data_IF_278658274138
#
_entry.id   IF_278658274138
#
_cell.length_a   1.000
_cell.length_b   1.000
_cell.length_c   1.000
_cell.angle_alpha   90.00
_cell.angle_beta   90.00
_cell.angle_gamma   90.00
#
_symmetry.space_group_name_H-M   'P 1'
#
loop_
_entity.id
_entity.type
_entity.pdbx_description
1 polymer ?
#
# COMPACT_ATOMS: atom_id res chain seq x y z
N UNK A 1 -12.80 1.93 -11.03
CA UNK A 1 -13.05 0.77 -11.05
C UNK A 1 -13.75 0.15 -10.38
N UNK A 2 -12.95 0.41 -8.69
CA UNK A 2 -13.48 -0.06 -7.60
C UNK A 2 -14.77 0.36 -6.64
N UNK A 3 -15.05 1.66 -7.49
CA UNK A 3 -16.30 2.49 -6.78
C UNK A 3 -15.95 2.99 -5.14
N UNK A 4 -15.11 3.25 -4.63
CA UNK A 4 -14.81 3.30 -3.41
C UNK A 4 -14.60 4.61 -3.11
N UNK A 5 -14.19 5.47 -1.94
CA UNK A 5 -13.87 6.76 -1.69
C UNK A 5 -12.88 6.95 -1.76
N UNK A 6 -11.71 8.11 -1.98
CA UNK A 6 -10.43 7.95 -1.90
C UNK A 6 -10.16 9.73 -0.75
N UNK A 7 -9.67 9.17 0.03
CA UNK A 7 -8.63 9.98 1.06
C UNK A 7 -7.23 10.48 0.54
N UNK A 8 -7.38 11.73 0.73
CA UNK A 8 -5.78 11.57 0.74
C UNK A 8 -5.17 12.90 2.06
N UNK A 9 -3.83 11.96 2.13
CA UNK A 9 -3.20 12.86 3.45
C UNK A 9 -2.34 13.93 3.02
N UNK A 10 -1.97 15.12 3.28
CA UNK A 10 -1.48 16.23 2.71
C UNK A 10 -0.22 16.60 3.92
N UNK A 11 0.66 16.13 3.67
CA UNK A 11 1.98 16.52 4.65
C UNK A 11 2.44 17.99 3.79
N UNK A 12 2.21 19.17 4.98
CA UNK A 12 2.52 20.49 4.78
C UNK A 12 4.28 20.42 5.76
N UNK A 13 5.02 20.38 5.23
CA UNK A 13 6.21 21.09 5.47
C UNK A 13 6.82 22.68 5.40
N UNK A 14 7.54 22.55 6.74
CA UNK A 14 8.28 24.55 7.15
C UNK A 14 9.09 24.24 6.51
N UNK A 15 9.07 25.44 5.23
CA UNK A 15 10.48 25.92 4.51
C UNK A 15 10.98 26.71 4.97
N UNK A 16 10.37 27.37 6.20
CA UNK A 16 11.20 28.74 7.05
C UNK A 16 12.16 28.27 8.01
N UNK A 17 11.85 26.72 8.45
CA UNK A 17 13.10 26.22 9.31
C UNK A 17 13.71 24.93 9.06
N UNK A 18 15.10 24.80 9.22
CA UNK A 18 15.83 23.50 9.22
C UNK A 18 16.51 23.22 10.43
N UNK A 19 15.77 21.36 11.13
CA UNK A 19 15.94 21.20 11.92
C UNK A 19 16.97 19.80 11.06
N UNK A 20 18.11 19.59 11.54
CA UNK A 20 19.18 18.53 11.38
C UNK A 20 18.85 18.33 9.76
N UNK A 21 19.28 19.52 9.23
CA UNK A 21 19.10 19.24 7.77
C UNK A 21 18.23 19.06 6.70
N UNK A 22 17.08 18.64 7.85
CA UNK A 22 15.60 18.80 7.33
C UNK A 22 14.52 19.64 7.17
N UNK A 23 13.59 19.93 6.58
CA UNK A 23 12.16 21.16 7.10
C UNK A 23 11.34 19.99 7.83
N UNK A 24 10.71 20.15 9.33
CA UNK A 24 10.04 19.41 9.73
C UNK A 24 8.97 20.22 9.01
N UNK A 25 7.73 18.59 9.93
CA UNK A 25 6.65 18.80 9.18
C UNK A 25 5.76 19.54 10.14
N UNK A 26 5.12 20.50 9.70
CA UNK A 26 3.98 21.43 10.69
C UNK A 26 2.68 20.75 10.63
N UNK A 27 1.87 19.98 9.68
CA UNK A 27 0.80 19.22 9.58
C UNK A 27 0.63 18.23 8.48
N UNK A 28 -0.02 17.28 9.57
CA UNK A 28 -0.65 16.37 8.44
C UNK A 28 -1.95 16.24 8.59
N UNK A 29 -2.76 16.90 7.54
CA UNK A 29 -3.88 16.83 7.21
C UNK A 29 -4.63 15.98 6.13
N UNK A 30 -5.57 15.43 6.88
CA UNK A 30 -6.58 14.61 6.09
C UNK A 30 -7.55 15.23 5.35
N UNK A 31 -7.59 14.90 3.86
CA UNK A 31 -8.82 15.29 2.66
C UNK A 31 -9.21 14.33 2.93
N UNK A 32 -10.90 14.02 3.22
CA UNK A 32 -11.38 12.53 2.68
C UNK A 32 -13.06 12.89 3.71
N UNK A 33 -13.31 11.69 3.39
CA UNK A 33 -14.96 11.56 3.89
C UNK A 33 -14.27 10.79 5.31
N UNK A 34 -15.32 10.83 6.28
CA UNK A 34 -15.36 10.13 7.53
C UNK A 34 -15.10 8.54 7.31
N UNK A 35 -13.83 8.19 8.37
CA UNK A 35 -13.36 7.01 8.32
C UNK A 35 -14.24 5.89 9.19
N UNK A 36 -14.82 6.59 10.63
CA UNK A 36 -14.98 5.48 10.70
C UNK A 36 -15.56 4.01 10.79
N UNK A 37 -15.27 3.03 11.29
CA UNK A 37 -16.02 1.89 11.12
C UNK A 37 -15.66 0.97 9.73
N UNK A 38 -15.10 2.08 8.62
CA UNK A 38 -14.68 1.63 7.38
C UNK A 38 -13.55 0.92 7.71
N UNK A 39 -13.27 0.06 6.37
CA UNK A 39 -11.73 -0.35 6.09
C UNK A 39 -10.97 0.92 4.95
N UNK A 40 -9.93 0.76 5.51
CA UNK A 40 -9.45 2.00 4.57
C UNK A 40 -8.26 1.08 3.79
N UNK A 41 -7.65 1.65 2.75
CA UNK A 41 -6.64 1.15 2.21
C UNK A 41 -5.73 1.93 1.85
N UNK A 42 -4.38 1.79 2.31
CA UNK A 42 -3.38 2.76 1.92
C UNK A 42 -2.41 2.59 0.55
N UNK A 43 -2.25 3.16 -0.21
CA UNK A 43 -1.31 3.10 -1.48
C UNK A 43 -0.16 4.02 -2.06
N UNK A 44 0.64 3.10 -1.84
CA UNK A 44 2.32 4.18 -2.04
C UNK A 44 2.74 2.85 -3.03
N UNK A 45 4.12 3.84 -3.72
CA UNK A 45 4.66 3.04 -4.66
C UNK A 45 5.97 2.63 -3.83
N UNK A 46 6.40 3.07 -3.21
CA UNK A 46 7.18 2.68 -2.29
C UNK A 46 7.70 2.87 -0.70
N UNK A 47 7.52 1.77 0.21
CA UNK A 47 8.44 1.72 1.41
C UNK A 47 9.53 1.59 1.73
N UNK A 48 10.65 2.81 2.03
CA UNK A 48 11.46 2.76 2.48
C UNK A 48 12.06 2.06 3.66
N UNK A 49 11.77 2.97 4.83
CA UNK A 49 11.84 2.50 6.10
C UNK A 49 10.60 2.27 6.76
N UNK A 50 9.58 2.60 6.24
CA UNK A 50 8.01 2.65 6.70
C UNK A 50 7.22 3.46 7.13
N UNK A 51 8.11 4.58 8.06
CA UNK A 51 7.84 5.35 9.08
C UNK A 51 6.79 6.26 8.67
N UNK A 52 6.44 6.97 7.86
CA UNK A 52 5.63 7.74 6.90
C UNK A 52 4.65 6.98 6.97
N UNK A 53 4.57 5.98 6.21
CA UNK A 53 3.14 4.86 6.33
C UNK A 53 2.44 4.16 7.28
N UNK A 54 3.54 4.00 8.32
CA UNK A 54 3.01 3.54 9.40
C UNK A 54 2.46 4.92 10.41
N UNK A 55 2.77 6.13 10.14
CA UNK A 55 2.50 7.47 10.85
C UNK A 55 1.28 7.40 10.62
N UNK A 56 1.03 7.76 8.84
CA UNK A 56 -0.37 7.65 8.58
C UNK A 56 -1.45 6.29 8.54
N UNK A 57 -0.95 5.10 8.67
CA UNK A 57 -1.83 4.04 9.61
C UNK A 57 -2.22 4.24 10.69
N UNK A 58 -1.37 4.65 11.52
CA UNK A 58 -1.84 5.15 13.09
C UNK A 58 -2.96 6.50 13.14
N UNK A 59 -2.98 7.72 12.04
CA UNK A 59 -3.68 8.50 12.15
C UNK A 59 -5.04 8.47 11.57
N UNK A 60 -5.13 6.98 10.35
CA UNK A 60 -6.54 6.54 10.41
C UNK A 60 -7.41 5.81 11.29
N UNK A 61 -6.12 4.83 11.80
CA UNK A 61 -6.88 4.33 13.01
C UNK A 61 -7.43 4.98 14.38
N UNK A 62 -6.74 6.24 14.42
CA UNK A 62 -7.48 7.05 15.28
C UNK A 62 -7.89 8.07 14.73
N UNK A 63 -9.04 8.11 13.75
CA UNK A 63 -10.10 8.58 12.64
C UNK A 63 -11.29 7.56 13.21
N UNK A 64 -10.84 5.96 13.41
CA UNK A 64 -12.17 5.48 13.61
C UNK A 64 -12.23 4.41 12.68
N UNK A 65 -10.96 4.46 11.73
CA UNK A 65 -11.25 3.09 10.53
C UNK A 65 -11.29 1.58 11.62
N UNK A 66 -11.95 0.75 10.69
CA UNK A 66 -11.87 -0.65 11.25
C UNK A 66 -11.01 -1.29 11.06
N UNK A 67 -10.22 -1.44 9.82
CA UNK A 67 -9.28 -2.19 9.45
C UNK A 67 -8.56 -1.11 8.31
N UNK A 68 -7.46 -1.45 8.44
CA UNK A 68 -6.32 -1.07 7.66
C UNK A 68 -4.88 -1.80 6.86
N UNK A 69 -5.02 -1.67 5.52
CA UNK A 69 -4.66 -2.28 4.68
C UNK A 69 -3.54 -1.54 4.06
N UNK A 70 -2.07 -2.16 4.43
CA UNK A 70 -0.76 -1.07 3.32
C UNK A 70 -0.45 -2.01 2.08
N UNK A 71 -0.19 -1.25 1.34
CA UNK A 71 -0.03 -1.62 -0.28
C UNK A 71 1.04 -0.74 -0.69
N UNK A 72 2.23 -1.26 -0.99
CA UNK A 72 3.31 -1.65 -2.05
C UNK A 72 3.78 -1.90 -3.24
N UNK A 73 4.02 -0.83 -4.30
CA UNK A 73 4.90 -1.98 -5.11
C UNK A 73 6.04 -2.39 -4.90
N UNK A 74 7.06 -1.20 -3.63
CA UNK A 74 8.29 -1.52 -3.54
C UNK A 74 8.39 -1.73 -2.34
N UNK A 75 8.69 -2.74 -1.94
CA UNK A 75 8.91 -2.79 -0.17
C UNK A 75 10.23 -3.40 -0.41
N UNK A 76 11.31 -1.78 0.77
CA UNK A 76 12.65 -2.13 0.62
C UNK A 76 12.58 -2.59 2.22
N UNK A 77 11.41 -2.32 3.17
CA UNK A 77 11.78 -2.20 4.51
C UNK A 77 13.09 -1.92 5.10
N UNK A 78 14.01 -0.96 4.85
CA UNK A 78 15.41 -0.92 4.80
C UNK A 78 15.85 -0.97 6.64
N UNK A 79 15.09 -0.49 7.52
CA UNK A 79 14.57 -0.36 9.28
C UNK A 79 14.53 -1.65 9.73
N UNK A 80 13.84 -2.78 9.00
CA UNK A 80 13.77 -4.40 9.12
C UNK A 80 12.49 -3.96 9.89
N UNK A 81 11.48 -4.78 10.70
CA UNK A 81 10.42 -5.39 11.02
C UNK A 81 9.96 -5.02 12.04
N UNK A 82 10.42 -4.43 12.80
CA UNK A 82 10.08 -4.42 14.25
C UNK A 82 8.85 -3.44 14.39
N UNK A 83 9.32 -1.72 13.95
CA UNK A 83 8.05 -0.87 13.94
C UNK A 83 6.67 -2.11 13.24
N UNK A 84 6.72 -2.02 12.16
CA UNK A 84 5.43 -3.46 12.06
C UNK A 84 5.01 -4.03 12.66
N UNK A 85 5.75 -4.87 13.27
CA UNK A 85 5.26 -5.80 14.22
C UNK A 85 4.42 -5.33 15.73
N UNK A 86 5.38 -4.27 16.20
CA UNK A 86 4.42 -3.38 16.88
C UNK A 86 3.22 -2.75 16.76
N UNK A 87 3.28 -2.18 15.24
CA UNK A 87 2.16 -1.41 15.14
C UNK A 87 0.59 -2.79 14.31
N UNK A 88 1.40 -3.52 14.03
CA UNK A 88 0.29 -4.74 13.88
C UNK A 88 -0.50 -5.20 15.32
N UNK A 89 0.94 -5.91 16.41
CA UNK A 89 -0.30 -5.72 17.46
C UNK A 89 -0.71 -4.83 18.27
N UNK A 90 -0.59 -3.48 18.08
CA UNK A 90 -1.07 -2.35 18.45
C UNK A 90 -2.54 -2.31 17.84
N UNK A 91 -2.89 -3.24 16.39
CA UNK A 91 -3.92 -3.11 15.67
C UNK A 91 -4.02 -1.83 14.70
N UNK A 92 -2.95 -1.18 14.53
CA UNK A 92 -2.87 0.40 13.60
C UNK A 92 -2.96 -0.46 12.11
N UNK A 93 -1.95 -1.35 12.24
CA UNK A 93 -2.32 -1.96 10.59
C UNK A 93 -3.11 -3.55 10.63
N UNK A 94 -3.34 -4.51 9.70
CA UNK A 94 -3.76 -5.29 9.49
C UNK A 94 -3.93 -6.30 8.80
N UNK A 95 -3.13 -5.78 7.60
CA UNK A 95 -1.87 -6.70 6.47
C UNK A 95 -0.89 -5.28 5.80
N UNK A 96 0.27 -6.11 5.24
CA UNK A 96 1.05 -5.63 4.60
C UNK A 96 1.25 -6.19 3.39
N UNK A 97 0.52 -5.24 1.87
CA UNK A 97 0.80 -6.58 0.74
C UNK A 97 1.91 -5.36 -0.11
N UNK A 98 3.07 -6.35 -0.83
CA UNK A 98 3.99 -5.92 -1.41
C UNK A 98 3.84 -7.01 -2.54
N UNK A 99 4.95 -6.67 -4.00
CA UNK A 99 5.05 -7.60 -4.61
C UNK A 99 6.36 -7.92 -4.73
N UNK A 100 6.73 -9.18 -5.19
CA UNK A 100 8.11 -9.53 -5.49
C UNK A 100 9.31 -8.92 -6.13
N UNK A 101 8.46 -7.62 -7.10
CA UNK A 101 9.74 -6.49 -7.34
C UNK A 101 10.80 -6.24 -6.93
N UNK A 102 10.93 -6.29 -5.86
CA UNK A 102 12.16 -6.32 -4.88
C UNK A 102 12.89 -7.48 -4.14
N UNK A 103 14.26 -7.45 -3.68
CA UNK A 103 14.32 -8.71 -2.75
C UNK A 103 13.85 -8.00 -1.73
N UNK A 104 12.96 -9.50 -1.38
CA UNK A 104 12.08 -9.28 0.10
C UNK A 104 12.96 -10.26 1.04
N UNK A 105 13.48 -9.88 2.59
CA UNK A 105 14.22 -10.72 3.06
C UNK A 105 13.56 -11.64 3.45
N UNK A 106 13.76 -13.34 3.86
CA UNK A 106 13.05 -14.21 4.32
C UNK A 106 11.83 -14.04 5.40
N UNK A 107 12.53 -13.56 6.28
CA UNK A 107 11.44 -13.01 7.48
C UNK A 107 10.29 -12.37 7.17
N UNK A 108 10.08 -11.16 5.78
CA UNK A 108 8.89 -10.79 5.82
C UNK A 108 7.89 -12.31 5.48
N UNK A 109 8.01 -13.58 4.90
CA UNK A 109 7.32 -14.14 4.73
C UNK A 109 6.85 -14.96 5.66
N UNK A 110 7.34 -14.76 6.81
CA UNK A 110 6.86 -15.56 8.56
C UNK A 110 6.04 -14.27 9.35
N UNK A 111 5.83 -12.92 8.74
CA UNK A 111 5.19 -12.19 9.40
C UNK A 111 3.37 -12.19 9.13
N UNK A 112 2.89 -12.84 10.38
CA UNK A 112 1.69 -13.38 9.71
C UNK A 112 0.69 -11.97 8.99
N UNK A 113 1.11 -10.68 8.99
CA UNK A 113 0.11 -9.22 8.64
C UNK A 113 0.80 -9.26 6.95
N UNK A 114 1.95 -10.03 6.66
CA UNK A 114 2.84 -9.79 5.18
C UNK A 114 1.75 -10.61 4.36
N UNK A 115 1.58 -9.82 2.80
CA UNK A 115 1.58 -10.49 2.33
C UNK A 115 2.50 -10.26 0.96
N UNK A 116 2.35 -11.49 -0.17
CA UNK A 116 3.42 -10.90 -1.42
C UNK A 116 2.35 -11.07 -2.26
N UNK A 117 2.18 -10.40 -3.25
CA UNK A 117 1.93 -10.11 -4.36
C UNK A 117 2.76 -10.51 -5.71
N UNK A 118 2.62 -11.78 -6.20
CA UNK A 118 3.60 -12.08 -6.77
C UNK A 118 3.27 -12.02 -8.62
N UNK A 119 4.55 -11.09 -9.14
CA UNK A 119 4.13 -9.95 -10.39
C UNK A 119 4.99 -10.84 -11.63
N UNK A 120 5.64 -12.47 -11.27
CA UNK A 120 6.28 -13.23 -12.70
C UNK A 120 5.41 -13.04 -13.38
N UNK A 121 4.36 -14.08 -13.49
CA UNK A 121 3.20 -14.09 -14.50
C UNK A 121 3.02 -13.10 -15.22
N UNK A 122 2.85 -11.78 -14.19
CA UNK A 122 3.08 -10.46 -15.50
C UNK A 122 3.91 -9.76 -16.04
N UNK A 123 4.74 -9.70 -15.44
CA UNK A 123 6.10 -9.42 -15.56
C UNK A 123 6.44 -10.48 -17.18
N UNK A 124 6.40 -12.01 -17.37
CA UNK A 124 6.41 -12.75 -18.54
C UNK A 124 5.56 -12.88 -19.32
N UNK A 125 4.40 -12.45 -19.22
CA UNK A 125 3.43 -11.65 -20.44
C UNK A 125 4.19 -10.63 -20.60
N UNK A 126 4.73 -9.14 -20.13
CA UNK A 126 4.76 -8.02 -20.45
C UNK A 126 6.26 -8.65 -21.39
N UNK A 127 6.90 -9.11 -20.90
CA UNK A 127 8.12 -9.62 -21.81
C UNK A 127 7.76 -10.57 -22.92
N UNK A 128 6.96 -11.61 -23.13
CA UNK A 128 6.69 -12.19 -23.92
C UNK A 128 5.89 -10.69 -25.41
N UNK A 129 4.74 -10.69 -24.63
CA UNK A 129 4.51 -8.96 -25.72
C UNK A 129 5.52 -8.42 -26.26
N UNK A 130 7.08 -7.92 -25.77
CA UNK A 130 7.29 -7.07 -25.98
C UNK A 130 8.63 -7.71 -27.52
N UNK A 131 8.84 -9.46 -26.59
CA UNK A 131 9.59 -9.60 -27.68
C UNK A 131 9.00 -9.92 -29.29
N UNK A 132 7.56 -10.11 -29.48
CA UNK A 132 6.98 -10.62 -30.35
C UNK A 132 5.76 -9.31 -31.06
N UNK A 133 6.28 -8.20 -30.40
CA UNK A 133 6.13 -6.74 -31.00
C UNK A 133 4.57 -6.53 -31.16
N UNK A 134 3.77 -7.03 -29.67
CA UNK A 134 2.65 -6.83 -29.58
C UNK A 134 2.48 -6.29 -28.60
N UNK A 135 1.10 -5.34 -28.35
CA UNK A 135 0.86 -4.32 -27.45
C UNK A 135 0.70 -4.59 -26.66
N UNK A 136 1.02 -4.28 -25.24
CA UNK A 136 0.96 -4.52 -24.05
C UNK A 136 -0.56 -4.01 -23.47
N UNK A 137 -1.15 -3.09 -23.50
CA UNK A 137 -2.61 -2.55 -23.86
C UNK A 137 -3.38 -3.53 -23.01
N UNK A 138 -3.24 -4.45 -23.38
CA UNK A 138 -3.91 -5.53 -22.92
C UNK A 138 -4.17 -6.44 -21.53
N UNK A 139 -2.69 -6.37 -21.37
CA UNK A 139 -2.02 -6.92 -19.89
C UNK A 139 -2.07 -5.78 -18.90
N UNK A 140 -1.69 -4.60 -19.66
CA UNK A 140 -1.96 -3.40 -18.69
C UNK A 140 -2.95 -3.44 -17.71
N UNK A 141 -4.23 -3.10 -18.77
CA UNK A 141 -5.59 -3.51 -17.99
C UNK A 141 -5.98 -4.11 -17.28
N UNK A 142 -6.00 -4.21 -16.09
CA UNK A 142 -6.62 -5.25 -14.65
C UNK A 142 -8.21 -4.85 -14.63
N UNK A 143 -8.93 -4.13 -15.33
CA UNK A 143 -10.28 -3.75 -15.20
C UNK A 143 -11.52 -5.19 -15.45
N UNK A 144 -11.13 -5.76 -16.69
CA UNK A 144 -11.84 -7.45 -16.53
C UNK A 144 -11.99 -7.72 -15.58
N UNK A 145 -10.66 -8.55 -15.18
CA UNK A 145 -10.51 -9.18 -13.94
C UNK A 145 -11.04 -8.44 -12.56
N UNK A 146 -10.38 -7.79 -12.44
CA UNK A 146 -11.40 -6.63 -10.98
C UNK A 146 -12.91 -6.96 -11.16
N UNK A 147 -13.39 -6.78 -11.58
CA UNK A 147 -14.79 -6.95 -12.13
C UNK A 147 -15.26 -8.73 -12.06
N UNK A 148 -14.56 -9.37 -12.40
CA UNK A 148 -14.76 -10.80 -12.83
C UNK A 148 -14.86 -11.20 -10.97
N UNK A 149 -13.10 -10.84 -10.37
CA UNK A 149 -13.35 -10.91 -8.75
C UNK A 149 -14.51 -10.60 -8.04
N UNK A 150 -14.59 -9.04 -8.33
CA UNK A 150 -15.84 -8.79 -7.43
C UNK A 150 -17.12 -9.35 -7.34
N UNK A 151 -17.22 -9.65 -9.01
CA UNK A 151 -18.94 -10.65 -9.31
C UNK A 151 -18.42 -11.83 -8.72
N UNK A 152 -17.75 -12.46 -8.80
CA UNK A 152 -17.20 -13.82 -8.47
C UNK A 152 -17.68 -13.90 -6.47
N UNK A 153 -16.82 -12.83 -5.72
CA UNK A 153 -16.88 -12.27 -4.40
C UNK A 153 -18.55 -12.31 -3.91
N UNK A 154 -19.26 -10.98 -4.53
CA UNK A 154 -20.72 -11.02 -4.52
C UNK A 154 -21.75 -12.47 -4.44
N UNK A 155 -21.06 -13.49 -5.33
CA UNK A 155 -22.14 -14.48 -5.55
C UNK A 155 -23.26 -13.87 -6.90
N UNK A 156 -22.34 -12.89 -7.60
CA UNK A 156 -23.25 -12.64 -9.03
C UNK A 156 -22.84 -13.76 -10.10
N UNK A 157 -21.63 -15.25 -10.04
CA UNK A 157 -21.11 -15.96 -11.23
C UNK A 157 -21.21 -17.16 -10.62
#
# INVERSE_FOLDING_TARGET
VLGVNMGMFYKRRDYSTVVNGKNPIVAHEFLGEHLDGKDAIIIDDMISSGESMLDVAKQIKDRGANRVFVCTTFGLFTDGFEKFDEYYEKGYIDRVITTNLTYLPAEAKEKPYFLIADMSKFIALIIDSMNHDISIGKVMDPTEKIHRLLEKHNGTL
#
